data_IF_801429658877
#
_entry.id   IF_801429658877
#
_cell.length_a   1.000
_cell.length_b   1.000
_cell.length_c   1.000
_cell.angle_alpha   90.00
_cell.angle_beta   90.00
_cell.angle_gamma   90.00
#
_symmetry.space_group_name_H-M   'P 1'
#
loop_
_entity.id
_entity.type
_entity.pdbx_description
1 polymer ?
#
# COMPACT_ATOMS: atom_id res chain seq x y z
N UNK A 1 -11.42 -42.31 28.94
CA UNK A 1 -11.67 -43.46 28.49
C UNK A 1 -12.68 -43.75 27.47
N UNK A 2 -12.16 -43.73 26.40
CA UNK A 2 -11.59 -43.75 25.23
C UNK A 2 -12.56 -45.26 24.82
N UNK A 3 -12.35 -45.00 23.42
CA UNK A 3 -12.43 -46.46 22.58
C UNK A 3 -13.83 -46.62 22.03
N UNK A 4 -13.89 -46.64 21.14
CA UNK A 4 -12.96 -47.71 19.79
C UNK A 4 -13.70 -47.09 18.34
N UNK A 5 -12.98 -46.89 17.43
CA UNK A 5 -12.89 -46.62 16.12
C UNK A 5 -13.63 -47.74 15.78
N UNK A 6 -14.27 -48.15 14.78
CA UNK A 6 -14.67 -49.26 13.97
C UNK A 6 -14.77 -49.17 12.68
N UNK A 7 -13.18 -49.30 11.43
CA UNK A 7 -13.34 -49.07 10.49
C UNK A 7 -13.95 -50.35 9.45
N UNK A 8 -15.01 -49.57 8.67
CA UNK A 8 -15.01 -49.97 7.67
C UNK A 8 -14.74 -49.81 6.57
N UNK A 9 -13.13 -50.47 6.26
CA UNK A 9 -12.81 -50.62 4.73
C UNK A 9 -13.17 -51.67 3.74
N UNK A 10 -14.53 -50.94 3.47
CA UNK A 10 -15.01 -51.25 1.75
C UNK A 10 -14.02 -51.38 0.33
N UNK A 11 -13.13 -52.17 0.14
CA UNK A 11 -12.14 -51.02 -0.57
C UNK A 11 -13.06 -51.74 -1.97
N UNK A 12 -13.68 -51.18 -2.80
CA UNK A 12 -13.98 -51.07 -4.08
C UNK A 12 -13.25 -49.69 -4.64
N UNK A 13 -12.43 -50.19 -5.78
CA UNK A 13 -11.52 -49.44 -6.25
C UNK A 13 -11.91 -48.00 -6.94
N UNK A 14 -11.83 -46.76 -5.89
CA UNK A 14 -12.37 -45.80 -5.92
C UNK A 14 -11.07 -45.22 -7.02
N UNK A 15 -11.10 -44.98 -8.36
CA UNK A 15 -10.42 -44.37 -9.18
C UNK A 15 -10.78 -42.86 -8.94
N UNK A 16 -9.70 -42.41 -7.92
CA UNK A 16 -10.06 -40.78 -7.66
C UNK A 16 -9.32 -40.11 -8.94
N UNK A 17 -9.85 -39.46 -9.83
CA UNK A 17 -9.77 -38.25 -10.43
C UNK A 17 -9.50 -36.90 -9.82
N UNK A 18 -8.40 -36.18 -10.16
CA UNK A 18 -8.14 -34.62 -9.50
C UNK A 18 -8.50 -34.27 -10.80
N UNK A 19 -10.00 -33.55 -10.50
CA UNK A 19 -10.76 -32.32 -11.12
C UNK A 19 -10.55 -31.33 -10.87
N UNK A 20 -9.80 -30.03 -11.58
CA UNK A 20 -10.02 -29.25 -11.04
C UNK A 20 -11.53 -28.13 -11.12
N UNK A 21 -11.79 -27.38 -10.20
CA UNK A 21 -12.53 -26.58 -10.18
C UNK A 21 -13.28 -25.94 -11.34
N UNK A 22 -12.67 -25.82 -12.65
CA UNK A 22 -13.13 -25.60 -13.59
C UNK A 22 -13.77 -26.46 -14.50
N UNK A 23 -13.32 -27.73 -14.69
CA UNK A 23 -13.79 -28.78 -15.19
C UNK A 23 -14.66 -30.02 -14.77
N UNK A 24 -14.87 -29.07 -13.42
CA UNK A 24 -16.21 -30.08 -12.36
C UNK A 24 -17.58 -30.22 -13.35
N UNK A 25 -17.58 -29.08 -14.19
CA UNK A 25 -19.13 -29.02 -15.17
C UNK A 25 -18.90 -30.36 -16.09
N UNK A 26 -17.60 -30.84 -16.48
CA UNK A 26 -17.36 -31.68 -17.64
C UNK A 26 -17.37 -32.88 -17.57
N UNK A 27 -17.63 -33.58 -16.04
CA UNK A 27 -16.99 -34.57 -15.32
C UNK A 27 -18.44 -34.85 -14.50
N UNK A 28 -19.18 -33.71 -14.18
CA UNK A 28 -20.42 -34.05 -12.69
C UNK A 28 -21.32 -33.21 -13.23
N UNK A 29 -22.45 -33.60 -12.28
CA UNK A 29 -23.83 -32.72 -12.45
C UNK A 29 -23.69 -31.41 -11.48
N UNK A 30 -22.58 -31.41 -10.92
CA UNK A 30 -22.30 -29.50 -10.23
C UNK A 30 -22.49 -29.12 -11.39
N UNK A 31 -23.09 -27.89 -10.65
CA UNK A 31 -22.77 -26.82 -11.08
C UNK A 31 -22.43 -25.53 -9.76
N UNK A 32 -21.21 -25.10 -10.05
CA UNK A 32 -20.30 -24.22 -9.27
C UNK A 32 -21.55 -22.33 -9.10
N UNK A 33 -21.65 -22.19 -8.35
CA UNK A 33 -22.63 -21.29 -8.07
C UNK A 33 -21.74 -20.35 -7.54
N UNK A 34 -21.61 -18.59 -8.48
CA UNK A 34 -20.66 -17.82 -7.68
C UNK A 34 -21.78 -16.40 -7.04
N UNK A 35 -21.44 -16.67 -5.73
CA UNK A 35 -22.27 -15.59 -5.12
C UNK A 35 -21.48 -14.33 -4.79
N UNK A 36 -22.59 -13.01 -5.46
CA UNK A 36 -21.83 -11.57 -5.51
C UNK A 36 -22.84 -11.15 -4.10
N UNK A 37 -21.99 -10.03 -3.92
CA UNK A 37 -22.47 -9.34 -2.46
C UNK A 37 -22.50 -8.27 -2.55
N UNK A 38 -23.51 -7.25 -2.00
CA UNK A 38 -23.67 -5.63 -2.02
C UNK A 38 -24.21 -5.71 -0.55
N UNK A 39 -23.47 -4.54 -0.12
CA UNK A 39 -23.21 -3.43 1.01
C UNK A 39 -23.15 -2.13 0.69
N UNK A 40 -24.42 -1.28 1.21
CA UNK A 40 -24.80 -0.21 1.01
C UNK A 40 -24.49 0.15 2.40
N UNK A 41 -23.56 1.59 2.43
CA UNK A 41 -23.00 2.29 3.69
C UNK A 41 -23.30 3.70 3.41
N UNK A 42 -24.06 4.23 4.72
CA UNK A 42 -23.87 6.07 4.53
C UNK A 42 -22.33 6.43 4.53
N UNK A 43 -22.43 7.71 3.58
CA UNK A 43 -20.89 8.48 3.43
C UNK A 43 -21.94 9.63 2.74
N UNK A 44 -21.09 10.64 3.73
CA UNK A 44 -21.39 12.04 3.26
C UNK A 44 -20.08 12.70 2.93
N UNK A 45 -18.64 12.11 3.27
CA UNK A 45 -17.67 12.60 2.63
C UNK A 45 -17.76 12.68 1.05
N UNK A 46 -16.30 13.65 0.30
CA UNK A 46 -16.31 14.06 -0.64
C UNK A 46 -16.04 12.52 -1.20
N UNK A 47 -16.13 11.76 -2.86
CA UNK A 47 -15.49 10.62 -2.98
C UNK A 47 -14.28 10.87 -3.70
N UNK A 48 -13.44 11.95 -4.03
CA UNK A 48 -12.26 12.36 -3.99
C UNK A 48 -11.38 12.29 -2.62
N UNK A 49 -11.95 12.06 -1.51
CA UNK A 49 -11.37 11.55 -0.37
C UNK A 49 -11.28 10.14 -0.23
N UNK A 50 -12.22 9.74 -0.46
CA UNK A 50 -12.53 8.30 -0.43
C UNK A 50 -11.82 7.50 -1.19
N UNK A 51 -11.57 8.05 -2.65
CA UNK A 51 -10.36 7.71 -3.83
C UNK A 51 -9.29 7.54 -3.13
N UNK A 52 -8.36 8.70 -2.27
CA UNK A 52 -7.55 9.22 -2.02
C UNK A 52 -6.93 7.84 -0.73
N UNK A 53 -7.98 7.33 0.03
CA UNK A 53 -8.14 6.60 1.42
C UNK A 53 -7.85 5.28 0.51
N UNK A 54 -8.76 4.68 -0.37
CA UNK A 54 -8.51 3.80 -1.17
C UNK A 54 -7.27 3.48 -1.85
N UNK A 55 -6.23 4.64 -2.57
CA UNK A 55 -5.25 4.49 -3.02
C UNK A 55 -3.98 4.66 -1.85
N UNK A 56 -4.17 4.77 -0.43
CA UNK A 56 -3.34 4.62 0.82
C UNK A 56 -3.84 3.11 1.27
N UNK A 57 -5.26 2.17 0.93
CA UNK A 57 -4.99 1.11 1.31
C UNK A 57 -4.23 -0.03 0.45
N UNK A 58 -4.52 0.23 -1.14
CA UNK A 58 -4.74 -0.36 -1.59
C UNK A 58 -3.14 -0.39 -2.98
N UNK A 59 -2.77 0.76 -3.20
CA UNK A 59 -1.79 1.55 -3.83
C UNK A 59 -2.35 1.79 -4.61
N UNK A 60 -2.54 1.02 -5.46
CA UNK A 60 -3.36 1.35 -7.19
C UNK A 60 -4.88 0.95 -6.71
N UNK A 61 -5.79 1.64 -7.61
CA UNK A 61 -7.57 1.88 -7.74
C UNK A 61 -7.90 2.53 -8.94
N UNK A 62 -8.26 1.67 -9.35
CA UNK A 62 -8.95 2.31 -10.80
C UNK A 62 -10.11 2.87 -10.67
N UNK A 63 -10.17 3.77 -11.47
CA UNK A 63 -11.34 4.61 -11.92
C UNK A 63 -12.11 4.12 -12.69
N UNK A 64 -13.83 4.10 -12.71
CA UNK A 64 -14.41 3.77 -13.58
C UNK A 64 -15.66 4.81 -13.35
N UNK A 65 -16.41 5.00 -14.39
CA UNK A 65 -17.61 5.82 -14.94
C UNK A 65 -18.82 4.97 -15.07
N UNK A 66 -19.54 4.52 -14.36
CA UNK A 66 -20.77 3.59 -14.71
C UNK A 66 -21.71 4.24 -15.60
N UNK A 67 -22.63 3.57 -16.52
CA UNK A 67 -23.62 3.89 -17.04
C UNK A 67 -24.47 5.16 -16.10
N UNK A 68 -25.46 5.86 -16.50
CA UNK A 68 -25.60 6.68 -15.72
C UNK A 68 -24.74 8.03 -15.07
N UNK A 69 -23.63 7.93 -14.93
CA UNK A 69 -23.52 9.12 -14.87
C UNK A 69 -22.49 9.00 -13.12
N UNK A 70 -22.71 7.26 -12.69
CA UNK A 70 -22.03 7.34 -11.31
C UNK A 70 -20.75 7.16 -11.33
N UNK A 71 -19.84 7.67 -10.53
CA UNK A 71 -18.38 7.37 -10.27
C UNK A 71 -17.99 5.88 -9.55
N UNK A 72 -17.47 5.25 -9.81
CA UNK A 72 -17.03 3.57 -9.30
C UNK A 72 -15.78 4.21 -9.04
N UNK A 73 -15.38 3.20 -7.82
CA UNK A 73 -13.48 2.44 -7.69
C UNK A 73 -13.85 1.32 -7.84
N UNK A 74 -12.58 0.29 -8.63
CA UNK A 74 -11.90 -0.85 -8.29
C UNK A 74 -10.82 -0.87 -7.38
N UNK A 75 -11.37 -1.50 -6.18
CA UNK A 75 -9.82 -1.65 -5.26
C UNK A 75 -9.68 -3.33 -5.32
N UNK A 76 -8.76 -3.67 -5.21
CA UNK A 76 -7.66 -5.07 -5.29
C UNK A 76 -8.25 -5.45 -6.22
N UNK A 77 -8.61 -5.39 -7.70
CA UNK A 77 -9.20 -5.53 -8.54
C UNK A 77 -10.27 -6.42 -8.42
N UNK A 78 -11.05 -6.58 -7.46
CA UNK A 78 -12.27 -7.80 -6.95
C UNK A 78 -13.38 -7.00 -5.82
N UNK A 79 -12.75 -5.87 -5.12
CA UNK A 79 -14.45 -4.83 -5.03
C UNK A 79 -14.18 -2.91 -5.57
N UNK A 80 -15.64 -3.41 -6.05
CA UNK A 80 -16.32 -2.32 -6.48
C UNK A 80 -16.68 -1.24 -5.43
N UNK A 81 -16.64 -0.58 -5.54
CA UNK A 81 -17.31 0.91 -4.56
C UNK A 81 -17.86 1.79 -5.51
N UNK A 82 -19.24 1.97 -5.32
CA UNK A 82 -20.10 2.72 -6.43
C UNK A 82 -20.44 4.17 -5.90
N UNK A 83 -20.76 5.08 -6.13
CA UNK A 83 -20.52 6.66 -5.31
C UNK A 83 -22.58 6.77 -5.36
N UNK A 84 -23.26 6.73 -4.44
CA UNK A 84 -24.59 7.66 -4.62
C UNK A 84 -24.73 8.65 -4.01
N UNK A 85 -25.52 9.23 -3.84
CA UNK A 85 -25.91 10.84 -3.41
C UNK A 85 -25.32 11.17 -1.67
N UNK A 86 -25.81 9.82 -1.00
CA UNK A 86 -25.28 10.21 0.39
C UNK A 86 -25.17 8.77 0.94
N UNK A 87 -24.15 7.67 0.19
CA UNK A 87 -23.56 6.60 0.41
C UNK A 87 -22.80 6.15 -0.79
N UNK A 88 -22.43 5.26 -0.23
CA UNK A 88 -21.76 4.24 -1.18
C UNK A 88 -22.15 2.90 -1.39
N UNK A 89 -22.07 2.07 -2.43
CA UNK A 89 -22.44 0.58 -2.67
C UNK A 89 -21.21 -0.08 -2.80
N UNK A 90 -20.60 -0.94 -1.64
CA UNK A 90 -19.54 -1.75 -2.35
C UNK A 90 -20.45 -3.13 -3.00
N UNK A 91 -19.75 -3.57 -4.09
CA UNK A 91 -20.12 -4.89 -4.68
C UNK A 91 -18.75 -6.03 -4.66
N UNK A 92 -18.90 -6.71 -4.73
CA UNK A 92 -17.80 -8.06 -4.87
C UNK A 92 -18.31 -9.62 -4.71
N UNK A 93 -17.56 -10.24 -5.28
CA UNK A 93 -17.94 -11.60 -5.50
C UNK A 93 -17.06 -12.49 -4.17
N UNK A 94 -18.42 -13.19 -3.31
CA UNK A 94 -17.93 -13.69 -2.10
C UNK A 94 -16.74 -15.27 -2.18
N UNK A 95 -15.70 -14.73 -1.40
CA UNK A 95 -15.29 -15.63 -1.21
C UNK A 95 -14.09 -15.24 0.00
N UNK A 96 -13.23 -15.90 0.84
CA UNK A 96 -12.88 -15.63 1.89
C UNK A 96 -11.56 -14.79 1.91
N UNK A 97 -10.97 -14.34 0.81
CA UNK A 97 -10.08 -13.42 0.49
C UNK A 97 -10.50 -12.12 0.10
N UNK A 98 -11.86 -12.27 -0.93
CA UNK A 98 -12.73 -11.17 -0.93
C UNK A 98 -13.44 -10.55 -0.06
N UNK A 99 -13.94 -11.57 0.57
CA UNK A 99 -14.60 -10.68 1.73
C UNK A 99 -13.71 -10.10 2.58
N UNK A 100 -12.21 -10.39 2.73
CA UNK A 100 -11.06 -9.58 3.85
C UNK A 100 -10.72 -8.50 3.07
N UNK A 101 -10.96 -8.43 2.32
CA UNK A 101 -11.07 -6.85 0.99
C UNK A 101 -11.79 -6.12 1.64
N UNK A 102 -13.32 -6.70 1.21
CA UNK A 102 -14.65 -6.18 1.71
C UNK A 102 -14.35 -5.54 2.91
N UNK A 103 -14.23 -6.28 3.84
CA UNK A 103 -13.74 -5.46 5.69
C UNK A 103 -13.21 -4.60 5.55
N UNK A 104 -11.93 -4.77 4.99
CA UNK A 104 -10.78 -3.81 5.00
C UNK A 104 -11.54 -2.23 4.71
N UNK A 105 -11.74 -2.66 3.38
CA UNK A 105 -12.34 -1.38 2.46
C UNK A 105 -13.70 -0.86 3.10
N UNK A 106 -14.32 -1.56 3.97
CA UNK A 106 -15.83 -0.91 4.70
C UNK A 106 -15.00 -0.76 5.53
N UNK A 107 -13.92 -1.02 6.62
CA UNK A 107 -13.40 -0.56 7.97
C UNK A 107 -13.24 1.32 7.45
N UNK A 108 -12.38 1.35 6.42
CA UNK A 108 -11.69 2.58 6.27
C UNK A 108 -12.60 3.32 5.77
N UNK A 109 -14.14 2.91 5.30
CA UNK A 109 -15.11 4.08 4.79
C UNK A 109 -15.89 4.25 5.78
N UNK A 110 -16.11 3.21 7.12
CA UNK A 110 -16.53 3.74 7.85
C UNK A 110 -16.23 4.37 9.06
N UNK A 111 -14.35 4.20 9.29
CA UNK A 111 -13.33 5.35 9.69
C UNK A 111 -13.55 6.83 9.24
N UNK A 112 -14.02 6.59 7.71
CA UNK A 112 -13.34 8.19 6.92
C UNK A 112 -15.00 9.16 7.28
N UNK A 113 -15.96 8.14 7.33
CA UNK A 113 -17.02 8.78 7.82
C UNK A 113 -17.70 9.29 9.28
N UNK A 114 -17.06 8.32 9.98
CA UNK A 114 -16.59 8.59 11.35
C UNK A 114 -16.08 10.04 12.04
N UNK A 115 -14.85 10.59 11.63
CA UNK A 115 -13.89 11.18 11.19
C UNK A 115 -13.07 11.39 10.28
N UNK A 116 -13.75 12.32 9.41
CA UNK A 116 -12.57 12.82 7.91
C UNK A 116 -11.35 13.44 8.24
N UNK A 117 -11.38 13.78 9.22
CA UNK A 117 -10.19 14.35 9.85
C UNK A 117 -8.83 13.60 9.63
N UNK A 118 -9.07 12.42 10.61
CA UNK A 118 -8.22 11.93 10.33
C UNK A 118 -7.95 11.25 9.53
N UNK A 119 -8.49 10.75 8.00
CA UNK A 119 -8.32 10.41 7.00
C UNK A 119 -7.61 11.42 6.34
N UNK A 120 -7.23 12.75 6.12
CA UNK A 120 -6.53 13.57 5.99
C UNK A 120 -5.30 13.57 6.40
N UNK A 121 -5.26 13.25 7.62
CA UNK A 121 -4.06 13.30 8.12
C UNK A 121 -2.91 11.77 8.27
N UNK A 122 -4.24 10.75 7.76
CA UNK A 122 -3.29 9.75 6.69
C UNK A 122 -2.78 9.90 5.65
N UNK A 123 -2.71 11.22 5.03
CA UNK A 123 -1.80 10.91 4.04
C UNK A 123 -0.36 11.15 4.45
N UNK A 124 0.34 9.81 4.40
CA UNK A 124 1.36 9.24 3.86
C UNK A 124 1.26 9.25 2.24
N UNK A 125 2.16 10.99 2.10
CA UNK A 125 2.27 11.31 1.13
C UNK A 125 3.12 10.17 1.07
N UNK A 126 3.35 9.57 -0.62
CA UNK A 126 4.05 8.28 -1.10
C UNK A 126 5.63 9.09 -1.13
N UNK A 127 6.64 8.77 -0.33
CA UNK A 127 7.82 9.15 0.15
C UNK A 127 8.11 9.29 -1.66
N UNK A 128 7.92 10.66 -2.04
CA UNK A 128 8.47 11.21 -3.56
C UNK A 128 10.00 11.25 -3.18
N UNK A 129 10.46 10.08 -4.12
CA UNK A 129 11.85 10.26 -4.28
C UNK A 129 12.30 11.83 -4.61
N UNK A 130 11.54 12.70 -5.35
CA UNK A 130 11.90 13.89 -5.54
C UNK A 130 11.90 14.57 -4.44
N UNK A 131 11.60 14.62 -2.92
CA UNK A 131 11.85 14.90 -1.97
C UNK A 131 12.80 14.88 -1.20
N UNK A 132 13.40 13.65 -1.62
CA UNK A 132 14.96 13.11 -1.12
C UNK A 132 15.93 14.00 -0.47
N UNK A 133 16.38 15.07 -1.65
CA UNK A 133 17.37 15.64 -1.27
C UNK A 133 17.05 16.64 -0.03
N UNK A 134 15.61 17.17 0.15
CA UNK A 134 15.16 18.44 0.34
C UNK A 134 15.24 17.71 2.36
N UNK A 135 14.94 16.24 2.37
CA UNK A 135 14.96 15.51 3.57
C UNK A 135 16.00 15.51 3.86
N UNK A 136 17.14 15.22 3.08
CA UNK A 136 18.32 15.09 3.36
C UNK A 136 18.91 16.70 4.03
N UNK A 137 18.62 16.85 3.37
CA UNK A 137 18.89 18.65 4.06
C UNK A 137 18.72 19.40 4.73
N UNK A 138 17.30 18.75 5.16
CA UNK A 138 16.72 18.83 6.51
C UNK A 138 17.55 18.10 7.80
N UNK A 139 17.31 16.68 7.33
CA UNK A 139 18.33 16.10 8.30
C UNK A 139 19.63 16.60 8.66
N UNK A 140 20.65 16.92 7.82
CA UNK A 140 22.03 17.08 8.13
C UNK A 140 22.46 18.19 8.46
N UNK A 141 20.65 19.45 8.38
CA UNK A 141 20.99 20.68 9.03
C UNK A 141 20.47 20.55 10.58
N UNK A 142 19.95 19.48 10.93
CA UNK A 142 19.51 19.34 12.36
C UNK A 142 20.63 18.80 13.10
N UNK A 143 21.23 18.06 12.84
CA UNK A 143 22.60 17.64 12.87
C UNK A 143 23.89 17.92 13.11
N UNK A 144 24.26 19.29 12.20
CA UNK A 144 25.54 19.65 11.39
C UNK A 144 25.02 21.36 11.81
N UNK A 145 23.66 21.83 11.92
CA UNK A 145 23.93 23.19 11.61
C UNK A 145 23.52 23.99 10.51
N UNK A 146 22.67 24.64 10.40
CA UNK A 146 21.87 25.41 9.54
C UNK A 146 22.96 25.91 8.32
N UNK A 147 23.73 26.82 8.81
CA UNK A 147 25.32 27.54 8.47
C UNK A 147 26.37 26.52 7.93
N UNK A 148 26.15 25.04 8.10
CA UNK A 148 27.20 24.22 7.89
C UNK A 148 27.05 23.85 6.86
N UNK A 149 25.65 23.83 6.21
CA UNK A 149 25.10 22.86 5.14
C UNK A 149 24.86 23.36 4.05
N UNK A 150 25.14 23.36 2.82
CA UNK A 150 24.99 24.25 1.55
C UNK A 150 24.63 23.22 0.43
N UNK A 151 23.51 23.51 -0.31
CA UNK A 151 23.42 22.39 -1.94
C UNK A 151 23.75 23.34 -2.57
N UNK A 152 24.64 22.86 -3.48
CA UNK A 152 25.21 23.69 -4.59
C UNK A 152 24.02 23.44 -5.51
N UNK A 153 23.97 24.73 -6.48
CA UNK A 153 23.09 24.80 -7.67
C UNK A 153 23.46 24.29 -9.08
N UNK A 154 24.91 24.26 -9.14
CA UNK A 154 25.67 23.33 -10.09
C UNK A 154 25.87 21.91 -10.33
N UNK A 155 25.11 20.95 -9.86
CA UNK A 155 24.86 19.78 -9.49
C UNK A 155 24.07 19.11 -8.40
N UNK A 156 23.21 18.10 -8.51
CA UNK A 156 22.51 17.73 -7.15
C UNK A 156 23.73 16.77 -6.16
N UNK A 157 24.31 17.62 -4.98
CA UNK A 157 25.34 17.86 -4.26
C UNK A 157 24.96 18.78 -3.00
N UNK A 158 25.13 17.99 -2.34
CA UNK A 158 25.06 18.69 -0.69
C UNK A 158 26.72 18.48 -0.40
N UNK A 159 26.93 19.92 0.22
CA UNK A 159 27.96 20.21 1.23
C UNK A 159 27.57 20.42 1.86
N UNK A 160 28.66 19.15 3.40
CA UNK A 160 28.55 19.55 4.46
C UNK A 160 30.17 20.53 5.45
N UNK A 161 30.02 21.16 5.96
CA UNK A 161 31.88 21.84 6.58
C UNK A 161 31.28 22.06 7.75
N UNK A 162 32.33 21.45 8.53
CA UNK A 162 32.47 20.95 9.83
C UNK A 162 33.78 21.58 10.40
N UNK A 163 34.65 22.07 11.30
CA UNK A 163 35.56 22.51 11.81
C UNK A 163 36.78 22.46 10.85
N UNK A 164 36.57 22.97 9.86
CA UNK A 164 37.56 23.28 8.42
C UNK A 164 37.46 21.83 7.18
N UNK A 165 36.97 20.59 7.84
CA UNK A 165 36.45 19.58 6.96
C UNK A 165 35.11 20.15 6.25
N UNK A 166 35.26 19.44 5.29
CA UNK A 166 34.27 19.34 4.12
C UNK A 166 34.14 18.05 3.99
N UNK A 167 32.12 18.10 3.55
CA UNK A 167 32.15 16.55 3.28
C UNK A 167 30.93 16.70 2.14
N UNK A 168 31.25 16.45 0.90
CA UNK A 168 29.85 16.32 -0.35
C UNK A 168 29.76 15.04 -0.74
N UNK A 169 28.45 15.29 -0.78
CA UNK A 169 27.68 14.32 -0.80
C UNK A 169 26.83 14.14 -2.45
N UNK A 170 27.34 13.23 -3.09
CA UNK A 170 26.70 13.14 -4.57
C UNK A 170 24.83 12.78 -4.30
N UNK A 171 23.94 13.13 -4.90
CA UNK A 171 22.88 13.31 -5.01
C UNK A 171 22.03 12.14 -5.55
N UNK A 172 23.05 11.85 -6.59
CA UNK A 172 22.79 10.70 -8.06
C UNK A 172 23.65 9.23 -7.53
N UNK A 173 24.24 9.19 -6.72
CA UNK A 173 25.27 8.27 -6.38
C UNK A 173 25.22 7.67 -4.98
N UNK A 174 24.98 8.61 -4.42
CA UNK A 174 24.59 8.45 -2.76
C UNK A 174 25.88 8.51 -2.24
N UNK A 175 27.15 8.88 -2.67
CA UNK A 175 28.59 8.44 -2.14
C UNK A 175 28.91 9.89 -1.06
N UNK A 176 29.78 10.09 -0.77
CA UNK A 176 30.57 11.10 0.31
C UNK A 176 31.79 11.05 0.04
N UNK A 177 32.73 12.31 -0.11
CA UNK A 177 33.39 12.31 -0.36
C UNK A 177 34.39 13.48 0.48
N UNK A 178 34.71 13.12 1.37
CA UNK A 178 35.60 14.13 2.28
C UNK A 178 36.41 13.01 3.08
N UNK A 179 37.76 14.19 3.32
CA UNK A 179 38.95 13.56 3.89
C UNK A 179 39.08 13.33 5.09
N UNK A 180 37.58 13.67 6.26
CA UNK A 180 37.70 12.71 7.04
C UNK A 180 36.96 11.65 7.69
N UNK A 181 37.31 10.22 8.22
CA UNK A 181 36.44 9.05 7.80
C UNK A 181 35.72 9.04 9.22
N UNK A 182 35.88 10.08 9.90
CA UNK A 182 34.38 10.24 11.21
C UNK A 182 33.41 10.61 10.12
N UNK A 183 33.68 11.66 9.87
CA UNK A 183 32.21 12.36 9.34
C UNK A 183 31.80 11.70 7.88
N UNK A 184 32.62 11.00 6.94
CA UNK A 184 32.06 10.53 6.28
C UNK A 184 31.44 8.90 6.35
N UNK A 185 31.84 8.74 7.60
CA UNK A 185 31.02 7.36 7.94
C UNK A 185 29.82 8.20 8.64
N UNK A 186 29.60 8.74 9.23
CA UNK A 186 28.45 9.49 10.21
C UNK A 186 27.73 10.09 8.68
N UNK A 187 27.62 11.03 7.69
CA UNK A 187 27.00 10.93 6.87
C UNK A 187 26.61 10.03 5.63
N UNK A 188 27.30 9.29 5.44
CA UNK A 188 26.78 8.30 4.57
C UNK A 188 25.93 7.05 5.18
N UNK A 189 25.93 7.14 6.42
CA UNK A 189 25.17 6.35 6.78
C UNK A 189 23.94 7.04 7.40
N UNK A 190 24.14 8.31 7.20
CA UNK A 190 22.48 9.32 7.37
C UNK A 190 21.93 9.09 5.97
N UNK A 191 22.79 9.32 4.99
CA UNK A 191 22.36 9.09 3.62
C UNK A 191 21.48 7.92 3.65
N UNK A 192 22.36 6.68 3.68
CA UNK A 192 21.80 5.64 3.85
C UNK A 192 20.30 5.14 4.25
N UNK A 193 20.40 5.60 5.33
CA UNK A 193 19.36 5.23 6.62
C UNK A 193 18.34 6.17 6.10
N UNK A 194 18.21 7.34 5.49
CA UNK A 194 17.07 8.33 5.01
C UNK A 194 16.77 7.49 3.89
N UNK A 195 17.48 7.07 2.38
CA UNK A 195 17.07 6.42 1.33
C UNK A 195 16.44 5.23 2.16
N UNK A 196 17.01 3.72 2.78
CA UNK A 196 16.35 3.20 3.05
C UNK A 196 15.11 3.43 3.37
N UNK A 197 14.69 4.20 3.98
CA UNK A 197 13.94 5.01 4.70
C UNK A 197 12.71 5.11 3.87
N UNK A 198 12.82 5.67 2.74
CA UNK A 198 11.82 6.48 1.71
C UNK A 198 11.97 5.64 0.68
N UNK A 199 12.62 4.67 0.21
CA UNK A 199 12.27 3.31 -0.88
C UNK A 199 11.11 2.21 0.15
N UNK A 200 10.02 2.29 -0.56
CA UNK A 200 9.46 1.38 0.08
C UNK A 200 10.00 -0.21 -0.17
N UNK A 201 10.03 -0.95 0.80
CA UNK A 201 10.92 -2.38 0.57
C UNK A 201 10.29 -2.79 -0.28
N UNK A 202 11.15 -3.12 -1.52
CA UNK A 202 10.82 -3.94 -2.77
C UNK A 202 10.82 -5.65 -1.91
N UNK A 203 9.69 -6.03 -1.93
CA UNK A 203 9.84 -7.73 -1.19
C UNK A 203 9.48 -8.45 -2.45
#
# INVERSE_FOLDING_TARGET
MENLCQEFLSNEAFNYHLIGPDDLQNYTELSTSVLKQKQTVAFHGAFSLLLQCMENLAGEVEQLTLPGGKLALKVFQAITIIQEKRSVVVEWVANPVNDMYADAVLAVILQVESNPTTAQAARAKKPDISQFPERLMKLLRGTYGNDAVIRTTKGDQISVKLDGQTAVINLDTLDVDCTDESLHSHVSSAAKRLHNAMSPCHV
#
